data_IF_743631430810
#
_entry.id   IF_743631430810
#
_cell.length_a   1.000
_cell.length_b   1.000
_cell.length_c   1.000
_cell.angle_alpha   90.00
_cell.angle_beta   90.00
_cell.angle_gamma   90.00
#
_symmetry.space_group_name_H-M   'P 1'
#
loop_
_entity.id
_entity.type
_entity.pdbx_description
1 polymer ?
#
# COMPACT_ATOMS: atom_id res chain seq x y z
N UNK A 1 6.50 -6.74 -15.11
CA UNK A 1 5.31 -5.84 -15.32
C UNK A 1 5.46 -5.03 -14.14
N UNK A 2 5.58 -3.83 -14.31
CA UNK A 2 5.03 -3.05 -13.00
C UNK A 2 4.02 -3.35 -12.16
N UNK A 3 3.71 -3.16 -11.13
CA UNK A 3 3.08 -3.57 -10.25
C UNK A 3 2.00 -2.11 -10.11
N UNK A 4 2.49 -1.31 -10.09
CA UNK A 4 1.78 0.26 -10.60
C UNK A 4 2.22 0.65 -11.43
N UNK A 5 1.05 1.12 -12.59
CA UNK A 5 0.91 1.66 -13.59
C UNK A 5 1.37 3.39 -13.41
N UNK A 6 2.53 4.19 -14.28
CA UNK A 6 2.04 5.14 -14.20
C UNK A 6 0.99 6.03 -14.74
N UNK A 7 0.88 7.52 -13.83
CA UNK A 7 -0.77 8.17 -14.20
C UNK A 7 -0.63 8.36 -15.62
N UNK A 8 -1.79 8.18 -16.18
CA UNK A 8 -2.13 8.33 -17.01
C UNK A 8 -3.17 9.51 -17.47
N UNK A 9 -3.43 9.72 -18.53
CA UNK A 9 -4.49 11.11 -18.65
C UNK A 9 -6.20 10.63 -18.60
N UNK A 10 -6.41 9.13 -18.27
CA UNK A 10 -7.66 8.71 -17.91
C UNK A 10 -7.84 9.10 -16.57
N UNK A 11 -6.52 9.06 -15.83
CA UNK A 11 -7.18 9.76 -14.15
C UNK A 11 -7.07 10.86 -13.80
N UNK A 12 -8.00 10.79 -13.34
CA UNK A 12 -8.52 11.88 -12.55
C UNK A 12 -8.45 11.68 -10.51
N UNK A 13 -7.81 12.86 -10.41
CA UNK A 13 -7.69 12.87 -9.03
C UNK A 13 -8.72 13.36 -8.29
N UNK A 14 -8.93 12.44 -7.00
CA UNK A 14 -10.15 12.22 -6.32
C UNK A 14 -10.05 14.23 -5.38
N UNK A 15 -10.96 14.41 -4.96
CA UNK A 15 -11.18 15.15 -3.77
C UNK A 15 -10.77 14.53 -2.19
N UNK A 16 -9.46 14.70 -1.74
CA UNK A 16 -8.89 13.60 -0.63
C UNK A 16 -9.29 14.31 0.60
N UNK A 17 -9.45 13.71 1.65
CA UNK A 17 -9.53 14.08 3.06
C UNK A 17 -8.71 13.44 4.02
N UNK A 18 -8.01 12.46 3.60
CA UNK A 18 -7.76 11.36 3.76
C UNK A 18 -6.88 10.52 3.08
N UNK A 19 -5.25 10.13 3.97
CA UNK A 19 -4.40 9.22 2.50
C UNK A 19 -4.69 8.18 1.96
N UNK A 20 -5.89 7.47 2.59
CA UNK A 20 -6.48 6.30 2.40
C UNK A 20 -7.57 6.92 0.99
N UNK A 21 -8.47 8.04 0.66
CA UNK A 21 -8.82 8.11 -0.19
C UNK A 21 -7.69 8.12 -1.68
N UNK A 22 -6.87 8.52 -1.13
CA UNK A 22 -5.72 8.89 -2.50
C UNK A 22 -5.38 7.59 -3.08
N UNK A 23 -4.73 6.84 -2.22
CA UNK A 23 -4.77 5.40 -1.96
C UNK A 23 -5.63 4.47 -2.61
N UNK A 24 -7.07 4.50 -1.83
CA UNK A 24 -8.25 3.63 -2.92
C UNK A 24 -8.02 3.78 -4.31
N UNK A 25 -8.29 5.37 -4.30
CA UNK A 25 -8.01 6.02 -6.26
C UNK A 25 -7.57 4.76 -6.96
N UNK A 26 -5.69 4.98 -6.25
CA UNK A 26 -5.02 4.78 -7.19
C UNK A 26 -5.03 3.04 -7.02
N UNK A 27 -5.07 2.64 -6.31
CA UNK A 27 -4.81 1.06 -6.17
C UNK A 27 -6.70 0.74 -6.88
N UNK A 28 -7.50 1.07 -7.16
CA UNK A 28 -8.45 0.72 -7.95
C UNK A 28 -8.18 0.76 -9.15
N UNK A 29 -7.07 1.93 -9.72
CA UNK A 29 -6.84 2.51 -10.97
C UNK A 29 -6.23 1.56 -11.44
N UNK A 30 -5.18 0.51 -10.53
CA UNK A 30 -3.94 -0.50 -10.99
C UNK A 30 -5.17 -1.74 -10.72
N UNK A 31 -6.08 -2.03 -10.37
CA UNK A 31 -7.10 -3.25 -10.36
C UNK A 31 -6.07 -3.62 -8.95
N UNK A 32 -5.75 -3.30 -7.86
CA UNK A 32 -5.09 -4.26 -6.67
C UNK A 32 -5.95 -4.09 -5.77
N UNK A 33 -6.15 -4.87 -5.18
CA UNK A 33 -7.59 -4.68 -3.97
C UNK A 33 -7.28 -3.84 -2.44
N UNK A 34 -7.31 -2.75 -2.27
CA UNK A 34 -7.10 -2.18 -1.06
C UNK A 34 -8.01 -2.43 -0.17
N UNK A 35 -7.78 -3.06 1.14
CA UNK A 35 -8.40 -3.78 1.86
C UNK A 35 -8.37 -2.57 3.08
N UNK A 36 -9.82 -2.41 3.40
CA UNK A 36 -9.81 -1.41 4.67
C UNK A 36 -9.66 -2.39 5.83
N UNK A 37 -8.95 -1.74 7.00
CA UNK A 37 -8.38 -2.09 8.11
C UNK A 37 -9.06 -3.02 8.70
N UNK A 38 -10.52 -2.80 9.07
CA UNK A 38 -11.34 -3.32 9.97
C UNK A 38 -12.26 -4.66 9.13
N UNK A 39 -12.10 -4.93 7.79
CA UNK A 39 -12.73 -5.58 7.33
C UNK A 39 -11.91 -6.61 6.41
N UNK A 40 -10.26 -6.45 6.41
CA UNK A 40 -9.53 -7.01 5.86
C UNK A 40 -9.31 -8.36 5.88
N UNK A 41 -9.66 -9.32 6.97
CA UNK A 41 -9.76 -10.75 7.34
C UNK A 41 -10.39 -11.48 6.19
N UNK A 42 -12.02 -10.78 6.24
CA UNK A 42 -13.14 -11.08 5.59
C UNK A 42 -13.03 -10.59 3.99
N UNK A 43 -12.56 -9.53 3.28
CA UNK A 43 -12.12 -9.70 2.27
C UNK A 43 -11.15 -10.08 1.22
N UNK A 44 -9.84 -10.63 2.23
CA UNK A 44 -8.98 -11.42 1.63
C UNK A 44 -9.21 -12.83 1.69
N UNK A 45 -9.92 -13.15 2.35
CA UNK A 45 -10.55 -14.84 2.28
C UNK A 45 -11.02 -15.11 1.45
N UNK A 46 -11.26 -14.23 0.31
CA UNK A 46 -11.93 -14.11 -1.28
C UNK A 46 -11.17 -14.08 -2.06
N UNK A 47 -9.58 -13.57 -1.85
CA UNK A 47 -8.58 -12.98 -2.95
C UNK A 47 -8.13 -14.40 -3.18
N UNK A 48 -7.65 -13.79 -4.66
CA UNK A 48 -6.77 -15.08 -5.68
C UNK A 48 -5.61 -15.03 -4.77
N UNK A 49 -5.13 -15.77 -4.25
CA UNK A 49 -3.82 -16.05 -3.49
C UNK A 49 -2.35 -15.64 -4.63
N UNK A 50 -2.25 -15.49 -5.42
CA UNK A 50 -1.75 -15.11 -6.57
C UNK A 50 -1.90 -13.13 -6.66
N UNK A 51 -2.76 -13.23 -6.37
CA UNK A 51 -3.12 -11.31 -6.28
C UNK A 51 -2.85 -10.60 -5.11
N UNK A 52 -2.11 -9.95 -5.92
CA UNK A 52 -1.65 -7.97 -4.77
C UNK A 52 -2.83 -7.60 -4.01
N UNK A 53 -2.42 -7.21 -2.55
CA UNK A 53 -3.68 -6.09 -1.78
C UNK A 53 -2.71 -5.26 -1.14
N UNK A 54 -3.38 -4.05 -0.90
CA UNK A 54 -2.27 -3.00 -0.02
C UNK A 54 -4.15 -2.93 0.87
N UNK A 55 -3.30 -2.03 2.01
CA UNK A 55 -3.28 -2.05 3.05
C UNK A 55 -2.58 -1.00 3.79
N UNK A 56 -3.58 0.44 4.70
CA UNK A 56 -2.95 1.19 4.86
C UNK A 56 -3.45 1.67 6.26
N UNK A 57 -2.29 1.57 7.26
CA UNK A 57 -2.95 1.92 8.71
C UNK A 57 -2.09 3.26 8.80
N UNK A 58 -2.71 4.09 9.50
CA UNK A 58 -2.43 6.04 10.24
C UNK A 58 -2.51 5.12 11.45
N UNK A 59 -0.63 5.20 11.60
CA UNK A 59 -0.05 4.90 12.77
C UNK A 59 -0.26 6.14 14.28
N UNK A 60 -0.35 7.42 13.65
CA UNK A 60 -0.51 8.10 14.50
C UNK A 60 -0.91 9.78 13.08
N UNK A 61 -1.64 10.73 13.97
CA UNK A 61 -1.98 12.26 13.01
C UNK A 61 -1.64 13.28 14.19
N UNK A 62 -0.70 13.92 13.62
CA UNK A 62 -0.30 15.25 14.32
C UNK A 62 -1.46 16.01 13.41
N UNK A 63 -2.32 17.16 14.46
CA UNK A 63 -2.89 18.54 13.78
C UNK A 63 -1.78 18.96 13.58
N UNK A 64 -1.97 20.36 12.47
CA UNK A 64 -1.28 21.44 12.34
C UNK A 64 -1.88 22.09 13.01
N UNK A 65 -1.69 23.58 13.71
CA UNK A 65 -1.78 24.26 14.10
C UNK A 65 -2.28 25.56 12.94
N UNK A 66 -3.61 25.50 12.97
CA UNK A 66 -3.73 26.74 11.68
C UNK A 66 -4.51 27.68 12.52
N UNK A 67 -4.14 28.88 11.62
CA UNK A 67 -4.99 29.94 12.01
C UNK A 67 -6.29 30.39 11.09
N UNK A 68 -6.18 29.46 10.08
CA UNK A 68 -7.34 29.03 9.42
C UNK A 68 -8.66 27.86 10.08
N UNK A 69 -9.55 28.05 9.00
CA UNK A 69 -10.92 27.41 9.66
C UNK A 69 -10.65 25.68 8.89
N UNK A 70 -9.78 25.28 8.52
CA UNK A 70 -9.05 24.00 8.06
C UNK A 70 -7.87 23.54 8.93
N UNK A 71 -8.24 22.67 9.38
CA UNK A 71 -7.89 21.12 9.73
C UNK A 71 -6.87 20.60 9.32
N UNK A 72 -5.40 20.90 9.04
CA UNK A 72 -4.81 20.33 8.58
C UNK A 72 -3.95 19.24 9.09
N UNK A 73 -3.60 18.19 8.69
CA UNK A 73 -2.74 17.17 9.91
C UNK A 73 -1.64 16.03 9.03
N UNK A 74 -0.73 15.86 9.90
CA UNK A 74 -0.06 15.46 9.15
C UNK A 74 -0.01 13.89 9.69
N UNK A 75 0.07 13.20 8.56
CA UNK A 75 -0.29 11.82 8.69
C UNK A 75 0.75 10.60 8.67
N UNK A 76 1.39 10.03 10.21
CA UNK A 76 2.24 8.60 9.76
C UNK A 76 1.58 7.76 9.58
N UNK A 77 1.90 6.95 8.42
CA UNK A 77 0.82 5.95 7.65
C UNK A 77 2.28 4.47 7.13
N UNK A 78 1.29 3.64 7.39
CA UNK A 78 2.47 2.48 7.31
C UNK A 78 1.73 2.02 6.34
N UNK A 79 1.91 1.82 4.72
CA UNK A 79 1.39 0.96 3.35
C UNK A 79 1.72 -0.14 3.14
N UNK A 80 1.32 -1.31 3.61
CA UNK A 80 1.51 -3.01 3.33
C UNK A 80 1.17 -2.65 2.13
N UNK A 81 1.82 -3.06 0.90
CA UNK A 81 1.79 -4.18 -0.51
C UNK A 81 2.17 -5.28 -0.24
N UNK A 82 1.36 -6.65 -0.62
CA UNK A 82 1.68 -7.79 -0.09
C UNK A 82 0.73 -8.64 -0.94
N UNK A 83 1.20 -10.14 -0.81
CA UNK A 83 0.23 -10.93 -1.60
C UNK A 83 -0.02 -12.02 -0.24
N UNK A 84 -1.06 -12.87 -0.28
CA UNK A 84 -0.98 -13.64 0.05
C UNK A 84 -0.10 -15.22 0.02
N UNK A 85 0.26 -16.21 1.25
CA UNK A 85 0.83 -16.93 1.28
C UNK A 85 -0.17 -18.47 1.40
N UNK A 86 0.11 -19.43 0.72
CA UNK A 86 -0.54 -20.44 0.73
C UNK A 86 0.31 -21.36 1.02
N UNK A 87 0.28 -21.82 2.93
CA UNK A 87 1.63 -23.20 3.16
C UNK A 87 1.03 -24.24 2.82
N UNK A 88 0.16 -24.83 2.43
CA UNK A 88 -0.37 -25.97 2.86
C UNK A 88 0.11 -26.94 1.75
N UNK A 89 0.80 -26.33 0.63
CA UNK A 89 1.60 -27.24 -0.68
C UNK A 89 3.58 -26.66 -0.01
N UNK A 90 4.42 -27.91 0.00
CA UNK A 90 5.86 -28.23 -0.15
C UNK A 90 6.05 -27.31 -0.87
N UNK A 91 5.61 -27.93 -2.45
CA UNK A 91 6.27 -27.57 -3.90
C UNK A 91 5.72 -25.88 -3.98
N UNK A 92 4.84 -25.45 -3.37
CA UNK A 92 4.79 -24.32 -3.35
C UNK A 92 5.90 -22.99 -2.65
N UNK A 93 6.16 -23.63 -1.45
CA UNK A 93 7.10 -22.90 -0.52
C UNK A 93 8.55 -22.62 -1.64
N UNK A 94 8.92 -23.80 -2.15
CA UNK A 94 10.50 -22.80 -3.26
C UNK A 94 9.75 -21.79 -4.35
N UNK A 95 8.57 -21.82 -5.11
CA UNK A 95 7.79 -21.17 -5.59
C UNK A 95 7.80 -19.68 -5.23
N UNK A 96 7.44 -19.75 -4.03
CA UNK A 96 7.02 -18.61 -3.45
C UNK A 96 8.24 -18.12 -3.07
N UNK A 97 9.44 -18.47 -2.51
CA UNK A 97 10.76 -18.18 -2.11
C UNK A 97 11.40 -17.57 -3.48
N UNK A 98 11.26 -17.89 -4.70
CA UNK A 98 11.31 -17.06 -5.92
C UNK A 98 10.54 -15.94 -6.33
N UNK A 99 9.36 -16.22 -6.20
CA UNK A 99 8.66 -15.36 -6.41
C UNK A 99 8.68 -13.69 -5.33
N UNK A 100 9.04 -13.94 -4.35
CA UNK A 100 8.97 -13.09 -2.77
C UNK A 100 10.60 -12.45 -3.19
N UNK A 101 11.55 -13.05 -3.90
CA UNK A 101 12.41 -12.53 -4.19
C UNK A 101 12.17 -11.08 -5.69
N UNK A 102 11.86 -11.75 -6.50
CA UNK A 102 11.03 -10.93 -7.66
C UNK A 102 10.24 -9.84 -6.87
N UNK A 103 9.08 -10.26 -6.47
CA UNK A 103 7.97 -9.07 -5.91
C UNK A 103 8.98 -8.11 -4.86
N UNK A 104 9.95 -8.18 -4.35
CA UNK A 104 10.75 -7.77 -2.83
C UNK A 104 11.35 -6.47 -4.22
N UNK A 105 11.93 -6.87 -4.90
CA UNK A 105 13.08 -6.26 -5.77
C UNK A 105 12.10 -5.07 -6.56
N UNK A 106 10.92 -5.47 -7.07
CA UNK A 106 10.35 -4.59 -7.70
C UNK A 106 9.83 -3.83 -6.74
N UNK A 107 9.13 -3.70 -5.82
CA UNK A 107 8.42 -3.39 -4.75
C UNK A 107 9.40 -2.20 -4.14
N UNK A 108 10.99 -2.44 -4.01
CA UNK A 108 11.99 -1.38 -3.34
C UNK A 108 12.31 -0.81 -4.51
N UNK A 109 12.31 -1.13 -5.74
CA UNK A 109 12.81 -0.10 -6.31
C UNK A 109 12.50 1.06 -6.67
N UNK A 110 13.11 2.06 -7.07
CA UNK A 110 13.01 3.79 -7.35
C UNK A 110 12.13 3.55 -8.27
N UNK A 111 11.67 2.90 -9.31
CA UNK A 111 10.75 3.52 -9.76
C UNK A 111 9.31 3.19 -9.28
N UNK A 112 8.74 2.02 -8.29
CA UNK A 112 7.85 1.60 -8.01
C UNK A 112 7.72 2.98 -6.67
N UNK A 113 8.87 2.82 -5.83
CA UNK A 113 9.03 4.57 -5.56
C UNK A 113 7.83 5.73 -5.64
N UNK A 114 8.60 6.06 -6.92
CA UNK A 114 8.53 7.41 -7.58
C UNK A 114 7.11 7.44 -7.99
N UNK A 115 6.40 6.55 -8.81
CA UNK A 115 5.58 6.30 -9.30
C UNK A 115 4.24 6.47 -7.92
N UNK A 116 4.45 5.65 -6.74
CA UNK A 116 3.96 6.15 -5.88
C UNK A 116 3.75 7.30 -4.88
N UNK A 117 5.03 8.12 -5.13
CA UNK A 117 4.97 9.41 -4.96
C UNK A 117 4.43 10.34 -5.84
N UNK A 118 4.22 9.54 -7.21
CA UNK A 118 3.77 10.56 -8.30
C UNK A 118 1.76 10.59 -8.23
N UNK A 119 1.39 9.21 -7.01
CA UNK A 119 -0.02 9.50 -7.28
C UNK A 119 -0.76 10.56 -5.97
N UNK A 120 0.45 10.46 -5.05
CA UNK A 120 0.10 11.74 -4.21
C UNK A 120 0.20 13.15 -4.77
N UNK A 121 1.20 13.13 -5.45
CA UNK A 121 1.43 14.71 -6.20
C UNK A 121 0.30 14.99 -7.15
N UNK A 122 -0.34 13.74 -7.83
CA UNK A 122 -1.19 14.37 -8.75
C UNK A 122 -2.36 15.18 -8.13
N UNK A 123 -2.78 14.62 -6.47
CA UNK A 123 -3.76 15.63 -5.95
C UNK A 123 -3.07 16.83 -5.03
N UNK A 124 -2.11 17.15 -5.54
CA UNK A 124 -1.04 18.18 -4.93
C UNK A 124 -0.39 17.99 -3.83
N UNK A 125 -0.53 16.46 -2.98
CA UNK A 125 -0.06 15.94 -1.99
C UNK A 125 1.91 15.69 -2.00
N UNK A 126 2.22 15.88 -0.95
CA UNK A 126 4.18 15.40 -1.10
C UNK A 126 3.93 14.35 -0.21
N UNK A 127 4.56 13.04 -0.09
CA UNK A 127 5.07 12.59 0.67
C UNK A 127 6.46 12.25 0.97
N UNK A 128 6.65 11.70 1.83
CA UNK A 128 8.11 11.70 2.89
C UNK A 128 8.09 9.99 2.88
N UNK A 129 9.10 9.50 2.02
CA UNK A 129 9.12 8.12 2.84
C UNK A 129 10.72 7.67 3.60
N UNK A 130 9.66 7.37 4.69
CA UNK A 130 10.85 7.79 5.81
C UNK A 130 11.41 5.94 5.83
N UNK A 131 11.26 4.87 5.61
CA UNK A 131 11.48 3.77 5.54
C UNK A 131 10.64 2.29 4.63
N UNK A 132 11.24 1.94 4.41
CA UNK A 132 10.97 0.41 3.28
C UNK A 132 11.50 -0.68 3.49
N UNK A 133 10.42 -1.76 4.45
CA UNK A 133 11.19 -2.81 5.16
C UNK A 133 10.42 -4.06 4.31
N UNK A 134 11.10 -5.04 3.88
CA UNK A 134 10.82 -6.47 3.26
C UNK A 134 9.70 -6.94 4.70
N UNK A 135 9.19 -8.05 3.63
CA UNK A 135 8.24 -9.06 5.22
C UNK A 135 7.84 -9.96 4.71
N UNK A 136 8.27 -10.89 5.25
CA UNK A 136 7.97 -12.29 5.02
C UNK A 136 6.97 -12.98 5.96
N UNK A 137 6.10 -14.12 5.19
CA UNK A 137 5.19 -14.63 6.10
C UNK A 137 4.67 -13.51 7.42
N UNK A 138 4.35 -12.43 7.17
CA UNK A 138 3.79 -12.06 8.38
C UNK A 138 2.52 -11.79 8.31
N UNK A 139 1.89 -11.44 9.63
CA UNK A 139 0.60 -11.67 9.89
C UNK A 139 0.36 -10.27 10.38
N UNK A 140 0.86 -9.87 10.48
CA UNK A 140 0.63 -8.03 11.07
C UNK A 140 0.05 -7.10 10.56
N UNK A 141 0.01 -6.75 9.18
CA UNK A 141 -0.83 -5.85 8.78
C UNK A 141 -2.63 -6.23 8.67
N UNK A 142 -2.51 -8.11 8.61
CA UNK A 142 -3.90 -8.77 7.86
C UNK A 142 -3.99 -9.94 9.18
N UNK A 143 -4.67 -9.52 9.92
CA UNK A 143 -3.98 -11.03 10.91
C UNK A 143 -5.10 -11.94 10.17
N UNK A 144 -4.48 -13.43 11.03
CA UNK A 144 -5.04 -14.88 10.35
C UNK A 144 -5.25 -15.18 8.77
N UNK A 145 -4.21 -13.93 8.00
CA UNK A 145 -3.52 -14.01 6.78
C UNK A 145 -2.56 -13.92 6.32
N UNK A 146 -1.44 -14.84 6.03
CA UNK A 146 -0.27 -15.13 5.68
C UNK A 146 0.40 -14.16 4.50
N UNK A 147 1.39 -13.29 4.10
CA UNK A 147 1.65 -12.21 3.76
C UNK A 147 2.55 -11.99 3.30
N UNK A 148 3.55 -12.06 2.17
CA UNK A 148 4.64 -11.35 1.67
C UNK A 148 4.70 -9.92 0.65
N UNK A 149 5.47 -9.44 1.22
CA UNK A 149 6.16 -8.20 0.34
C UNK A 149 6.60 -6.84 0.56
N UNK A 150 5.78 -5.93 0.77
CA UNK A 150 6.87 -4.36 1.92
C UNK A 150 5.95 -4.16 2.90
N UNK A 151 6.21 -3.22 3.21
CA UNK A 151 5.88 -2.21 4.56
C UNK A 151 6.62 -0.90 4.22
N UNK A 152 5.78 -0.10 3.47
CA UNK A 152 6.52 1.68 3.05
C UNK A 152 5.55 2.12 4.24
N UNK A 153 6.67 3.06 5.04
CA UNK A 153 6.29 3.63 6.11
C UNK A 153 6.48 4.97 5.42
N UNK A 154 5.73 5.93 5.74
CA UNK A 154 5.43 7.13 5.36
C UNK A 154 4.96 8.19 5.90
N UNK A 155 4.93 9.89 5.58
CA UNK A 155 4.17 10.54 5.96
C UNK A 155 3.50 11.69 4.82
N UNK A 156 2.59 11.80 5.23
CA UNK A 156 1.76 13.32 4.13
C UNK A 156 1.05 14.07 5.75
N UNK A 157 1.05 15.22 4.59
CA UNK A 157 0.07 16.47 5.57
C UNK A 157 -1.33 16.70 4.65
N UNK A 158 -2.39 16.49 5.05
CA UNK A 158 -3.78 16.68 4.30
C UNK A 158 -4.72 17.53 4.85
#
# INVERSE_FOLDING_TARGET
MPILKPIDETYTCVDATTPDDILRSFFGFNNIVYVETDIAGSQLQNLDPYSFFAVNRVLNLTPIASTNRYSQATYNCLLTIAKPINHDLEVETVNVLGQFDTITKELLSLEFLNTLRSYFKCCDYEIVITNVTPIWNSTRAVPAVNHSGVEINYTVTI
#
